data_IF_300141051501
#
_entry.id   IF_300141051501
#
_cell.length_a   1.000
_cell.length_b   1.000
_cell.length_c   1.000
_cell.angle_alpha   90.00
_cell.angle_beta   90.00
_cell.angle_gamma   90.00
#
_symmetry.space_group_name_H-M   'P 1'
#
loop_
_entity.id
_entity.type
_entity.pdbx_description
1 polymer ?
#
# COMPACT_ATOMS: atom_id res chain seq x y z
N UNK A 1 9.08 17.31 2.28
CA UNK A 1 8.12 16.74 3.44
C UNK A 1 7.39 15.44 2.31
N UNK A 2 7.63 14.47 2.96
CA UNK A 2 6.55 13.62 2.33
C UNK A 2 5.20 13.07 2.88
N UNK A 3 3.93 13.68 1.75
CA UNK A 3 2.53 13.38 2.31
C UNK A 3 2.32 11.96 1.87
N UNK A 4 1.63 11.16 3.08
CA UNK A 4 0.96 9.93 2.94
C UNK A 4 -0.30 9.86 3.21
N UNK A 5 -1.11 8.90 2.58
CA UNK A 5 -2.63 8.26 2.36
C UNK A 5 -2.30 7.46 3.51
N UNK A 6 -3.33 7.16 4.52
CA UNK A 6 -3.75 6.54 5.02
C UNK A 6 -5.04 6.12 5.34
N UNK A 7 -5.44 4.36 4.74
CA UNK A 7 -7.30 3.98 4.88
C UNK A 7 -6.90 3.91 6.36
N UNK A 8 -7.63 4.88 6.93
CA UNK A 8 -7.81 4.35 8.13
C UNK A 8 -9.08 3.44 8.47
N UNK A 9 -9.74 3.06 7.77
CA UNK A 9 -11.26 2.46 7.78
C UNK A 9 -10.82 1.13 7.37
N UNK A 10 -9.24 0.68 7.23
CA UNK A 10 -8.68 -0.75 6.65
C UNK A 10 -8.33 -1.84 7.84
N UNK A 11 -9.13 -2.71 7.92
CA UNK A 11 -8.13 -3.82 8.89
C UNK A 11 -9.22 -3.80 10.19
N UNK A 12 -8.70 -5.25 11.00
CA UNK A 12 -9.70 -5.47 11.84
C UNK A 12 -9.86 -4.67 13.07
N UNK A 13 -9.13 -3.80 13.17
CA UNK A 13 -8.79 -3.10 14.37
C UNK A 13 -8.83 -1.33 14.12
N UNK A 14 -9.84 -1.16 12.81
CA UNK A 14 -9.74 -0.03 12.46
C UNK A 14 -11.06 0.97 13.38
N UNK A 15 -10.75 2.11 13.59
CA UNK A 15 -9.84 3.63 12.82
C UNK A 15 -8.33 3.16 14.52
N UNK A 16 -8.84 2.81 15.14
CA UNK A 16 -8.27 2.88 16.31
C UNK A 16 -6.70 2.32 16.21
N UNK A 17 -6.15 0.78 15.65
CA UNK A 17 -4.84 0.86 15.65
C UNK A 17 -4.03 1.49 14.77
N UNK A 18 -4.88 2.10 13.10
CA UNK A 18 -4.11 2.86 12.50
C UNK A 18 -3.64 4.19 12.90
N UNK A 19 -4.91 4.68 13.53
CA UNK A 19 -4.65 6.54 14.01
C UNK A 19 -3.44 5.95 15.53
N UNK A 20 -3.84 5.16 16.19
CA UNK A 20 -2.92 5.40 16.88
C UNK A 20 -1.40 5.08 16.31
N UNK A 21 -0.90 4.31 15.35
CA UNK A 21 -0.12 4.22 14.44
C UNK A 21 0.48 5.47 13.48
N UNK A 22 -0.24 6.04 13.51
CA UNK A 22 -0.24 7.79 12.85
C UNK A 22 0.21 8.87 13.98
N UNK A 23 -0.24 8.57 15.04
CA UNK A 23 -0.27 9.66 16.15
C UNK A 23 1.47 9.27 16.12
N UNK A 24 2.19 8.10 16.41
CA UNK A 24 3.20 7.48 16.74
C UNK A 24 4.41 7.79 15.42
N UNK A 25 3.91 7.86 14.34
CA UNK A 25 4.53 8.13 13.02
C UNK A 25 5.15 9.82 13.08
N UNK A 26 3.97 10.87 13.99
CA UNK A 26 4.47 11.79 13.60
C UNK A 26 5.51 12.06 14.54
N UNK A 27 5.45 11.30 15.89
CA UNK A 27 6.08 12.02 16.90
C UNK A 27 7.87 11.50 16.67
N UNK A 28 7.56 10.01 15.93
CA UNK A 28 8.73 9.83 15.55
C UNK A 28 9.65 9.97 14.00
N UNK A 29 9.03 10.89 13.20
CA UNK A 29 9.61 11.36 12.13
C UNK A 29 8.88 12.80 12.03
N UNK A 30 9.95 13.81 11.45
CA UNK A 30 9.52 15.09 10.87
C UNK A 30 9.62 15.60 9.96
N UNK A 31 9.88 14.26 9.11
CA UNK A 31 10.11 14.73 7.52
C UNK A 31 8.44 14.20 6.66
N UNK A 32 7.79 13.80 7.40
CA UNK A 32 5.96 13.26 6.87
C UNK A 32 5.24 13.99 7.11
N UNK A 33 3.77 14.01 6.18
CA UNK A 33 2.84 14.31 6.70
C UNK A 33 1.33 13.44 6.46
N UNK A 34 0.87 13.27 7.22
CA UNK A 34 -0.67 12.14 6.54
C UNK A 34 -1.95 12.76 6.92
N UNK A 35 -2.40 12.06 5.40
CA UNK A 35 -3.82 12.31 5.09
C UNK A 35 -4.39 11.11 5.35
N UNK A 36 -5.57 11.19 6.64
CA UNK A 36 -6.10 10.13 7.13
C UNK A 36 -7.33 9.99 6.38
N UNK A 37 -7.81 9.05 5.68
CA UNK A 37 -9.76 9.10 4.80
C UNK A 37 -10.43 8.00 5.42
N UNK A 38 -11.26 8.53 6.01
CA UNK A 38 -12.70 7.82 6.78
C UNK A 38 -13.37 8.56 7.42
N UNK A 39 -13.88 7.95 8.66
CA UNK A 39 -15.21 8.40 9.65
C UNK A 39 -14.15 9.36 10.44
N UNK A 40 -14.35 10.14 9.42
CA UNK A 40 -13.75 11.68 10.55
C UNK A 40 -14.14 12.02 12.63
N UNK A 41 -15.72 12.03 12.47
CA UNK A 41 -15.67 11.41 13.85
C UNK A 41 -14.89 10.41 14.97
N UNK A 42 -14.91 9.13 14.40
CA UNK A 42 -14.84 7.82 14.64
C UNK A 42 -12.91 7.99 14.92
N UNK A 43 -12.25 8.57 13.74
CA UNK A 43 -11.00 9.12 13.46
C UNK A 43 -10.73 9.75 14.80
N UNK A 44 -11.45 10.65 15.49
CA UNK A 44 -11.02 12.23 16.46
C UNK A 44 -10.72 11.44 17.28
N UNK A 45 -11.74 10.38 17.94
CA UNK A 45 -11.76 9.65 19.19
C UNK A 45 -10.29 9.21 19.47
N UNK A 46 -9.41 9.21 18.51
CA UNK A 46 -7.74 8.56 18.34
C UNK A 46 -6.93 9.37 17.93
N UNK A 47 -6.92 10.17 17.48
CA UNK A 47 -6.42 11.10 17.16
C UNK A 47 -6.01 12.13 18.17
N UNK A 48 -4.87 12.07 18.72
CA UNK A 48 -3.84 13.41 19.17
C UNK A 48 -2.77 13.90 18.78
N UNK A 49 -2.27 14.06 17.58
CA UNK A 49 -1.61 14.57 16.85
C UNK A 49 -2.74 15.71 15.96
N UNK A 50 -2.36 16.90 16.42
CA UNK A 50 -2.83 18.08 15.95
C UNK A 50 -2.13 18.66 14.95
N UNK A 51 -0.68 18.05 14.39
CA UNK A 51 0.00 19.26 13.55
C UNK A 51 0.23 17.92 12.55
N UNK A 52 0.27 18.39 11.20
CA UNK A 52 0.89 17.70 9.70
C UNK A 52 -0.10 16.26 9.56
N UNK A 53 -1.25 16.29 10.06
CA UNK A 53 -1.95 15.24 9.96
C UNK A 53 -3.54 15.85 9.81
N UNK A 54 -4.17 15.66 8.38
CA UNK A 54 -5.45 16.03 7.81
C UNK A 54 -6.30 14.68 7.58
N UNK A 55 -7.37 15.12 7.46
CA UNK A 55 -8.65 14.32 7.31
C UNK A 55 -9.45 14.47 6.15
N UNK A 56 -9.68 13.24 5.40
CA UNK A 56 -10.47 13.20 4.25
C UNK A 56 -11.89 12.44 4.76
N UNK A 57 -12.59 13.50 5.00
CA UNK A 57 -13.74 12.66 5.61
C UNK A 57 -14.34 11.59 4.92
N UNK A 58 -15.04 10.33 5.01
CA UNK A 58 -16.04 9.33 4.52
C UNK A 58 -16.34 8.25 5.65
N UNK A 59 -17.71 8.26 4.98
CA UNK A 59 -18.79 6.24 5.91
C UNK A 59 -17.97 5.43 4.67
N UNK A 60 -17.56 5.73 3.45
CA UNK A 60 -17.79 4.15 3.10
C UNK A 60 -16.53 3.39 3.10
N UNK A 61 -16.52 2.50 3.39
CA UNK A 61 -14.96 1.75 3.50
C UNK A 61 -15.13 -0.33 2.36
N UNK A 62 -14.23 -0.73 2.50
CA UNK A 62 -14.22 -2.01 2.07
C UNK A 62 -13.79 -2.54 2.90
N UNK A 63 -14.63 -3.86 2.92
CA UNK A 63 -14.48 -5.03 4.18
C UNK A 63 -14.37 -6.32 3.37
N UNK A 64 -12.95 -6.76 4.64
CA UNK A 64 -12.44 -7.87 4.15
C UNK A 64 -13.12 -9.29 3.44
N UNK A 65 -14.30 -9.08 3.45
CA UNK A 65 -15.40 -10.26 2.37
C UNK A 65 -15.88 -9.53 1.32
N UNK A 66 -15.47 -8.41 1.13
CA UNK A 66 -15.77 -7.42 -0.34
C UNK A 66 -15.05 -8.42 -1.71
N UNK A 67 -16.01 -8.39 -2.42
CA UNK A 67 -14.89 -8.70 -3.70
C UNK A 67 -14.01 -7.75 -4.18
N UNK A 68 -12.70 -7.65 -4.68
CA UNK A 68 -11.80 -6.86 -4.67
C UNK A 68 -12.03 -5.77 -5.95
N UNK A 69 -12.47 -6.39 -7.25
CA UNK A 69 -12.11 -5.69 -8.52
C UNK A 69 -13.85 -4.88 -8.14
N UNK A 70 -14.97 -5.40 -8.03
CA UNK A 70 -16.41 -5.54 -8.06
C UNK A 70 -16.24 -4.25 -6.37
N UNK A 71 -15.51 -3.93 -5.81
CA UNK A 71 -15.65 -3.24 -4.28
C UNK A 71 -14.99 -1.50 -5.26
N UNK A 72 -13.74 -1.83 -5.71
CA UNK A 72 -13.38 -0.43 -6.09
C UNK A 72 -14.01 0.20 -7.22
N UNK A 73 -14.90 -0.68 -7.71
CA UNK A 73 -15.69 -0.01 -9.05
C UNK A 73 -16.97 0.52 -8.55
N UNK A 74 -17.79 -0.10 -7.37
CA UNK A 74 -18.42 0.00 -6.64
C UNK A 74 -18.62 1.38 -5.90
N UNK A 75 -17.62 0.90 -4.94
CA UNK A 75 -17.63 2.00 -3.30
C UNK A 75 -16.28 3.20 -4.01
N UNK A 76 -17.15 4.03 -4.47
CA UNK A 76 -16.58 5.05 -5.23
C UNK A 76 -15.67 5.96 -4.25
N UNK A 77 -16.82 6.04 -3.46
CA UNK A 77 -16.35 7.02 -1.77
C UNK A 77 -15.42 6.14 -0.95
N UNK A 78 -15.30 4.63 -0.80
CA UNK A 78 -14.38 4.52 -0.38
C UNK A 78 -13.31 4.95 0.74
N UNK A 79 -13.16 5.33 1.79
CA UNK A 79 -11.11 5.56 2.23
C UNK A 79 -9.91 4.89 1.52
N UNK A 80 -10.23 3.25 0.68
CA UNK A 80 -9.20 3.56 0.29
C UNK A 80 -8.81 3.99 -1.26
N UNK A 81 -10.14 4.14 -1.90
CA UNK A 81 -10.37 4.37 -3.08
C UNK A 81 -10.14 5.78 -2.98
N UNK A 82 -10.27 6.85 -2.49
CA UNK A 82 -9.67 8.25 -2.32
C UNK A 82 -8.55 8.61 -2.12
N UNK A 83 -8.10 7.74 -1.02
CA UNK A 83 -6.65 7.41 -0.87
C UNK A 83 -5.40 7.78 -2.23
N UNK A 84 -6.28 5.94 -2.79
CA UNK A 84 -5.35 5.74 -4.63
C UNK A 84 -5.90 6.60 -5.14
N UNK A 85 -7.01 7.37 -5.30
CA UNK A 85 -7.51 8.88 -6.58
C UNK A 85 -6.14 9.94 -6.57
N UNK A 86 -5.83 10.29 -4.58
CA UNK A 86 -4.78 10.99 -4.41
C UNK A 86 -3.47 10.78 -4.99
N UNK A 87 -3.02 9.54 -4.77
CA UNK A 87 -1.93 8.98 -5.14
C UNK A 87 -1.72 9.34 -6.59
N UNK A 88 -3.03 9.06 -7.40
CA UNK A 88 -3.12 8.73 -8.79
C UNK A 88 -3.22 10.60 -9.12
N UNK A 89 -3.63 11.32 -8.55
CA UNK A 89 -3.67 12.92 -8.61
C UNK A 89 -1.98 13.65 -8.57
N UNK A 90 -1.45 12.81 -7.56
CA UNK A 90 -0.33 13.15 -6.44
C UNK A 90 -0.21 14.29 -6.01
N UNK A 91 -1.52 14.41 -5.53
CA UNK A 91 -1.81 15.02 -3.84
C UNK A 91 -1.10 14.45 -2.83
N UNK A 92 -1.00 12.63 -2.61
CA UNK A 92 -0.21 12.16 -1.91
C UNK A 92 0.83 11.63 -2.78
N UNK A 93 2.46 11.43 -1.85
CA UNK A 93 3.31 10.51 -2.47
C UNK A 93 3.04 9.09 -2.35
N UNK A 94 2.23 8.48 -1.27
CA UNK A 94 2.11 7.19 -1.48
C UNK A 94 0.92 6.85 -0.46
N UNK A 95 0.49 5.69 -0.55
CA UNK A 95 -0.58 5.54 0.36
C UNK A 95 -0.27 4.01 1.24
N UNK A 96 -0.98 3.99 1.95
CA UNK A 96 -1.18 2.60 3.23
C UNK A 96 -2.65 2.28 3.05
N UNK A 97 -2.32 0.76 3.37
CA UNK A 97 -4.01 0.61 4.32
C UNK A 97 -3.78 -1.28 4.96
N UNK A 98 -4.86 -1.37 5.54
CA UNK A 98 -4.29 -2.86 6.18
C UNK A 98 -5.24 -3.54 6.33
N UNK A 99 -6.21 -2.97 4.91
CA UNK A 99 -7.60 -3.78 5.02
C UNK A 99 -7.31 -4.53 3.69
N UNK A 100 -8.27 -5.18 3.13
CA UNK A 100 -8.58 -6.19 2.12
C UNK A 100 -7.39 -5.78 1.17
N UNK A 101 -6.10 -6.69 1.29
CA UNK A 101 -5.06 -6.92 0.27
C UNK A 101 -5.87 -7.05 -1.27
N UNK A 102 -6.52 -7.53 -1.81
CA UNK A 102 -6.92 -7.40 -3.39
C UNK A 102 -7.34 -6.48 -3.60
N UNK A 103 -8.24 -5.60 -2.61
CA UNK A 103 -8.76 -4.76 -3.01
C UNK A 103 -7.31 -3.14 -3.36
N UNK A 104 -6.42 -3.60 -2.16
CA UNK A 104 -5.59 -2.84 -2.40
C UNK A 104 -4.77 -3.06 -3.51
N UNK A 105 -4.67 -3.96 -4.15
CA UNK A 105 -4.03 -4.31 -5.15
C UNK A 105 -5.03 -4.06 -6.13
N UNK A 106 -5.96 -4.08 -6.27
CA UNK A 106 -7.01 -3.69 -7.39
C UNK A 106 -6.97 -1.80 -7.39
N UNK A 107 -6.43 -1.48 -6.38
CA UNK A 107 -6.82 -0.28 -6.49
C UNK A 107 -5.78 0.44 -7.34
N UNK A 108 -4.73 -0.22 -6.81
CA UNK A 108 -3.12 -0.13 -7.41
C UNK A 108 -3.27 -0.26 -9.04
N UNK A 109 -4.14 -1.55 -9.45
CA UNK A 109 -3.58 -1.66 -10.93
C UNK A 109 -4.63 -0.92 -11.58
N UNK A 110 -6.10 -0.14 -11.42
CA UNK A 110 -7.29 0.10 -11.63
C UNK A 110 -7.42 1.97 -11.63
N UNK A 111 -6.72 2.41 -10.40
CA UNK A 111 -6.65 3.60 -10.27
C UNK A 111 -5.51 4.15 -10.15
N UNK A 112 -4.49 3.66 -9.45
CA UNK A 112 -3.16 4.27 -10.01
C UNK A 112 -2.17 4.01 -11.21
N UNK A 113 -2.72 3.00 -11.48
CA UNK A 113 -1.99 2.71 -13.02
C UNK A 113 -0.80 1.69 -12.94
N UNK A 114 -0.68 1.04 -13.93
CA UNK A 114 0.50 0.62 -14.12
C UNK A 114 1.94 1.46 -14.81
N UNK A 115 2.95 0.69 -14.20
CA UNK A 115 3.84 1.04 -15.12
C UNK A 115 4.23 0.55 -16.56
N UNK A 116 4.58 1.56 -17.74
CA UNK A 116 4.22 1.05 -18.77
C UNK A 116 5.29 -0.29 -19.38
N UNK A 117 4.94 -0.73 -19.81
CA UNK A 117 5.63 -2.23 -20.24
C UNK A 117 5.21 -3.36 -19.41
N UNK A 118 4.89 -2.94 -17.76
CA UNK A 118 4.55 -4.26 -16.85
C UNK A 118 2.83 -4.51 -16.78
N UNK A 119 2.70 -5.65 -17.32
CA UNK A 119 1.63 -6.45 -17.87
C UNK A 119 0.94 -6.82 -16.40
N UNK A 120 1.27 -7.17 -15.24
CA UNK A 120 0.68 -7.71 -13.95
C UNK A 120 1.63 -7.26 -12.82
N UNK A 121 0.96 -6.28 -12.22
CA UNK A 121 1.82 -5.93 -10.41
C UNK A 121 1.74 -7.02 -10.02
N UNK A 122 2.74 -7.19 -9.34
CA UNK A 122 3.10 -8.84 -7.92
C UNK A 122 2.97 -8.09 -6.63
N UNK A 123 2.40 -8.39 -5.71
CA UNK A 123 2.95 -8.46 -4.20
C UNK A 123 4.17 -8.32 -4.02
N UNK A 124 5.04 -7.60 -3.49
CA UNK A 124 6.47 -7.75 -2.83
C UNK A 124 6.45 -7.54 -1.37
N UNK A 125 7.80 -8.88 -1.07
CA UNK A 125 7.84 -8.43 0.62
C UNK A 125 9.70 -8.47 0.86
N UNK A 126 10.21 -8.01 1.69
CA UNK A 126 11.38 -8.10 2.41
C UNK A 126 11.09 -9.40 3.46
N UNK A 127 11.74 -10.49 2.93
CA UNK A 127 11.77 -11.65 3.93
C UNK A 127 12.74 -11.55 4.55
N UNK A 128 12.97 -12.12 6.00
CA UNK A 128 14.48 -12.31 6.85
C UNK A 128 14.89 -13.35 6.46
N UNK A 129 16.25 -13.46 6.42
CA UNK A 129 17.57 -13.97 6.12
C UNK A 129 18.40 -14.37 7.41
N UNK A 130 18.80 -15.48 7.69
CA UNK A 130 19.71 -15.81 8.84
C UNK A 130 20.76 -14.48 9.12
N UNK A 131 21.09 -13.95 7.97
CA UNK A 131 22.20 -12.66 7.83
C UNK A 131 21.96 -11.48 8.34
N UNK A 132 20.62 -11.45 8.10
CA UNK A 132 19.87 -10.38 8.20
C UNK A 132 19.61 -9.07 7.49
N UNK A 133 20.09 -9.31 6.09
CA UNK A 133 20.33 -8.59 4.86
C UNK A 133 18.55 -8.66 4.43
N UNK A 134 18.04 -10.01 4.40
CA UNK A 134 16.55 -10.01 4.18
C UNK A 134 17.10 -10.59 2.20
N UNK A 135 15.81 -11.14 1.87
CA UNK A 135 15.60 -11.02 0.27
C UNK A 135 14.19 -10.38 -0.17
N UNK A 136 14.11 -9.73 -1.13
CA UNK A 136 13.01 -9.45 -1.58
C UNK A 136 12.06 -10.66 -2.31
N UNK A 137 10.61 -10.84 -2.12
CA UNK A 137 10.10 -12.34 -2.59
C UNK A 137 8.93 -11.72 -3.58
N UNK A 138 8.67 -11.41 -5.09
CA UNK A 138 7.59 -11.26 -5.73
C UNK A 138 7.27 -12.86 -7.02
N UNK A 139 6.41 -12.67 -7.17
CA UNK A 139 5.16 -12.43 -6.52
C UNK A 139 4.25 -13.28 -5.06
N UNK A 140 4.09 -12.56 -4.24
CA UNK A 140 3.52 -13.29 -3.02
C UNK A 140 2.19 -13.44 -2.94
N UNK A 141 1.80 -14.41 -4.35
CA UNK A 141 0.01 -14.47 -4.06
C UNK A 141 -0.40 -13.23 -4.70
N UNK A 142 -0.39 -12.66 -5.43
CA UNK A 142 -1.17 -11.53 -6.15
C UNK A 142 -1.97 -11.74 -7.15
N UNK A 143 -1.02 -13.01 -8.31
CA UNK A 143 -1.54 -13.62 -9.39
C UNK A 143 -1.75 -14.85 -9.35
N UNK A 144 -2.64 -15.55 -9.22
CA UNK A 144 -2.87 -17.31 -9.24
C UNK A 144 -1.77 -17.82 -10.65
N UNK A 145 -1.79 -17.82 -11.39
CA UNK A 145 -0.98 -17.89 -12.42
C UNK A 145 0.21 -17.11 -13.47
N UNK A 146 1.10 -17.22 -13.62
CA UNK A 146 2.19 -17.14 -14.25
C UNK A 146 2.99 -17.33 -15.06
N UNK A 147 3.11 -16.41 -16.09
CA UNK A 147 3.55 -16.68 -17.51
C UNK A 147 5.42 -16.70 -17.49
N UNK A 148 6.28 -16.86 -18.60
CA UNK A 148 7.16 -16.68 -18.22
C UNK A 148 7.78 -14.93 -18.65
N UNK A 149 7.08 -14.38 -18.91
CA UNK A 149 6.90 -12.65 -18.89
C UNK A 149 7.09 -12.37 -17.92
N UNK A 150 5.44 -12.45 -17.00
CA UNK A 150 5.71 -12.24 -15.80
C UNK A 150 6.57 -12.15 -14.94
N UNK A 151 7.22 -13.66 -14.84
CA UNK A 151 8.11 -13.60 -14.40
C UNK A 151 9.51 -12.99 -14.24
N UNK A 152 9.91 -12.94 -15.83
CA UNK A 152 10.85 -11.80 -16.43
C UNK A 152 10.39 -10.53 -15.49
N UNK A 153 9.03 -10.03 -15.54
CA UNK A 153 9.17 -8.72 -15.51
C UNK A 153 9.05 -8.23 -13.90
N UNK A 154 8.70 -9.63 -13.36
CA UNK A 154 8.99 -9.62 -11.69
C UNK A 154 10.69 -9.76 -10.98
N UNK A 155 11.34 -10.37 -12.37
CA UNK A 155 13.07 -10.05 -12.13
C UNK A 155 13.55 -8.91 -12.26
N UNK A 156 12.84 -8.09 -12.73
CA UNK A 156 13.55 -6.45 -13.16
C UNK A 156 12.93 -5.66 -12.37
N UNK A 157 11.22 -5.72 -11.80
CA UNK A 157 10.93 -4.98 -10.80
C UNK A 157 12.26 -5.28 -9.32
N UNK A 158 12.05 -6.47 -9.13
CA UNK A 158 12.54 -6.85 -7.50
C UNK A 158 14.08 -6.90 -8.31
N UNK A 159 14.59 -6.04 -8.71
CA UNK A 159 16.32 -6.27 -8.91
C UNK A 159 16.34 -4.77 -8.93
N UNK A 160 15.32 -4.01 -9.94
CA UNK A 160 15.13 -2.15 -9.76
C UNK A 160 15.42 -1.80 -7.87
N UNK A 161 14.06 -2.40 -7.19
CA UNK A 161 13.75 -2.22 -6.03
C UNK A 161 14.71 -2.61 -4.65
N UNK A 162 15.47 -3.63 -5.15
CA UNK A 162 16.89 -4.32 -4.19
C UNK A 162 17.76 -2.77 -4.76
N UNK A 163 18.40 -2.40 -5.80
CA UNK A 163 19.39 -1.47 -5.84
C UNK A 163 18.82 0.15 -5.36
N UNK A 164 18.19 0.71 -5.81
CA UNK A 164 17.62 1.84 -5.42
C UNK A 164 16.66 2.28 -4.15
N UNK A 165 16.52 1.57 -3.13
CA UNK A 165 15.25 0.97 -2.63
C UNK A 165 16.28 0.57 -1.18
N UNK A 166 16.58 -0.50 -1.33
CA UNK A 166 17.37 -1.51 -0.35
C UNK A 166 18.98 -0.86 -0.47
N UNK A 167 19.35 -0.27 -1.09
CA UNK A 167 20.86 0.29 -1.95
C UNK A 167 21.83 -1.28 -2.03
N UNK A 168 21.03 -2.26 -2.79
CA UNK A 168 21.75 -3.59 -2.65
C UNK A 168 22.50 -3.78 -4.10
N UNK A 169 23.82 -3.24 -4.07
CA UNK A 169 24.88 -3.48 -4.86
C UNK A 169 24.17 -4.81 -6.14
N UNK A 170 24.20 -4.32 -7.61
CA UNK A 170 24.02 -6.02 -8.42
C UNK A 170 23.33 -7.14 -7.89
N UNK A 171 22.28 -6.95 -7.52
CA UNK A 171 21.37 -7.84 -6.43
C UNK A 171 21.55 -8.86 -7.99
N UNK A 172 21.23 -10.04 -6.81
CA UNK A 172 21.18 -11.58 -7.54
C UNK A 172 19.65 -11.83 -7.78
N UNK A 173 18.79 -12.46 -8.58
CA UNK A 173 18.22 -13.06 -8.74
C UNK A 173 17.92 -14.46 -9.24
N UNK A 174 16.85 -14.98 -8.61
CA UNK A 174 16.52 -16.72 -8.15
C UNK A 174 15.36 -16.82 -8.97
N UNK A 175 15.02 -17.83 -9.82
CA UNK A 175 13.52 -18.73 -9.47
C UNK A 175 13.09 -19.66 -8.58
N UNK A 176 12.53 -19.46 -7.35
CA UNK A 176 11.59 -20.10 -7.10
C UNK A 176 10.73 -21.40 -7.62
N UNK A 177 11.71 -22.74 -7.43
CA UNK A 177 10.74 -23.84 -8.16
C UNK A 177 10.63 -24.69 -7.20
N UNK A 178 9.30 -25.56 -7.26
CA UNK A 178 9.07 -26.96 -6.76
C UNK A 178 9.97 -27.79 -7.10
#
# INVERSE_FOLDING_TARGET
>A
MKKIAVDAMGGDNAPQALVEGVNQAIRDFDDIEIVLYGDETKIKNYLTATERVSIVHTEEKIDSDDEPARAIRRKKQASMVLAAKDVKAGEVDAMLSAGNTGALLAAGFFIVGRIKGVERPGLMSTLPTVDGRGYDMLDLGANAENTPEHLHQYAVMGSYYAENVRGIQKPRVGLLNN
#
